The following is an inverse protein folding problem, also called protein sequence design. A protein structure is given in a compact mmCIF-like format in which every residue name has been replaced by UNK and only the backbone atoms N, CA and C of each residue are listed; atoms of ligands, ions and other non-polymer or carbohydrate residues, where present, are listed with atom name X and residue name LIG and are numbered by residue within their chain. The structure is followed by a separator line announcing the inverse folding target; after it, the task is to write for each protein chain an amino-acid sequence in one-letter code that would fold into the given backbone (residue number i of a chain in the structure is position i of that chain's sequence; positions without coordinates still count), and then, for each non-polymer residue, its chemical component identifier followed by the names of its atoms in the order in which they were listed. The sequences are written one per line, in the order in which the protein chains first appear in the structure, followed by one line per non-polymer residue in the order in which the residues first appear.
data_IF_824919936221
#
_entry.id   IF_824919936221
#
_cell.length_a   1.000
_cell.length_b   1.000
_cell.length_c   1.000
_cell.angle_alpha   90.00
_cell.angle_beta   90.00
_cell.angle_gamma   90.00
#
_symmetry.space_group_name_H-M   'P 1'
#
loop_
_entity.id
_entity.type
_entity.pdbx_description
1 polymer ?
#
# COMPACT_ATOMS: atom_id res chain seq x y z
N UNK A 1 -16.72 -0.58 -8.21
CA UNK A 1 -15.42 -1.43 -8.86
C UNK A 1 -14.54 -0.38 -9.34
N UNK A 2 -13.21 -0.73 -9.02
CA UNK A 2 -12.27 0.15 -8.83
C UNK A 2 -11.38 -0.07 -10.58
N UNK A 3 -11.48 0.52 -11.49
CA UNK A 3 -10.48 0.23 -12.82
C UNK A 3 -9.81 1.07 -12.69
N UNK A 4 -8.50 0.47 -13.28
CA UNK A 4 -7.05 0.64 -13.62
C UNK A 4 -6.81 0.49 -15.51
N UNK A 5 -6.54 1.74 -15.71
CA UNK A 5 -6.22 1.62 -17.23
C UNK A 5 -4.62 2.47 -17.55
N UNK A 6 -4.34 1.52 -18.43
CA UNK A 6 -2.91 2.49 -18.46
C UNK A 6 -2.94 2.23 -19.84
N UNK A 7 -2.22 3.96 -20.97
CA UNK A 7 -2.42 3.91 -22.37
C UNK A 7 -0.67 3.21 -22.45
N UNK A 8 -0.58 2.66 -23.27
CA UNK A 8 1.17 1.97 -23.80
C UNK A 8 1.22 3.03 -25.15
N UNK A 9 2.54 3.82 -25.22
CA UNK A 9 2.83 4.64 -26.10
C UNK A 9 4.09 3.28 -27.08
N UNK A 10 3.75 3.73 -28.25
CA UNK A 10 4.45 3.19 -29.59
C UNK A 10 5.98 3.00 -29.01
N UNK A 11 7.01 3.50 -28.58
CA UNK A 11 8.13 3.61 -28.32
C UNK A 11 8.16 2.82 -26.74
N UNK A 12 7.29 2.43 -25.99
CA UNK A 12 7.56 1.81 -24.85
C UNK A 12 7.65 0.41 -24.91
N UNK A 13 8.64 -0.16 -23.87
CA UNK A 13 8.71 -1.41 -23.65
C UNK A 13 7.41 -2.40 -22.91
N UNK A 14 6.77 -3.10 -23.52
CA UNK A 14 5.79 -3.72 -22.56
C UNK A 14 6.21 -3.78 -21.13
N UNK A 15 6.82 -4.34 -20.98
CA UNK A 15 7.38 -4.95 -19.48
C UNK A 15 7.54 -3.01 -18.62
N UNK A 16 7.77 -1.78 -18.93
CA UNK A 16 7.74 -0.70 -18.57
C UNK A 16 6.62 -0.67 -18.63
N UNK A 17 5.44 -0.55 -19.35
CA UNK A 17 3.83 -0.61 -19.12
C UNK A 17 3.25 -1.48 -18.23
N UNK A 18 3.64 -2.58 -17.69
CA UNK A 18 3.56 -3.34 -16.81
C UNK A 18 3.62 -3.13 -15.71
N UNK A 19 4.95 -2.80 -15.40
CA UNK A 19 5.31 -2.24 -14.39
C UNK A 19 4.44 -1.03 -13.65
N UNK A 20 4.37 -0.25 -14.91
CA UNK A 20 3.49 1.12 -14.11
C UNK A 20 1.94 0.43 -14.13
N UNK A 21 1.39 -0.44 -15.27
CA UNK A 21 0.14 -0.83 -14.34
C UNK A 21 -0.18 -1.82 -13.06
N UNK A 22 1.35 -2.30 -12.54
CA UNK A 22 1.10 -2.97 -11.27
C UNK A 22 1.43 -2.14 -10.32
N UNK A 23 2.22 -0.26 -10.43
CA UNK A 23 2.13 0.25 -9.28
C UNK A 23 0.95 0.87 -9.45
N UNK A 24 -0.07 1.26 -10.22
CA UNK A 24 -1.56 2.00 -10.83
C UNK A 24 -2.02 0.80 -10.01
N UNK A 25 -2.17 -0.07 -10.01
CA UNK A 25 -3.11 -0.98 -9.13
C UNK A 25 -2.73 -1.17 -7.46
N UNK A 26 -1.74 -0.98 -7.05
CA UNK A 26 -1.04 -0.78 -5.98
C UNK A 26 -1.52 0.70 -5.68
N UNK A 27 -1.41 1.33 -5.91
CA UNK A 27 -2.08 2.79 -5.51
C UNK A 27 -3.11 2.70 -5.13
N UNK A 28 -4.75 2.69 -6.39
CA UNK A 28 -5.84 2.11 -6.42
C UNK A 28 -6.22 1.24 -5.54
N UNK A 29 -5.60 0.70 -4.99
CA UNK A 29 -5.81 -0.21 -3.64
C UNK A 29 -6.62 -1.45 -4.03
N UNK A 30 -6.78 -1.67 -5.46
CA UNK A 30 -7.54 -3.07 -5.78
C UNK A 30 -7.52 -4.43 -5.00
N UNK A 31 -5.85 -4.89 -5.00
CA UNK A 31 -5.78 -5.81 -4.42
C UNK A 31 -5.93 -5.52 -2.63
N UNK A 32 -6.28 -4.64 -1.80
CA UNK A 32 -6.46 -4.14 -0.75
C UNK A 32 -8.69 -4.39 -0.41
N UNK A 33 -8.75 -4.25 -1.70
CA UNK A 33 -10.61 -4.48 -1.96
C UNK A 33 -10.77 -5.24 -1.83
N UNK A 34 -10.36 -6.47 -2.99
CA UNK A 34 -10.35 -7.74 -3.20
C UNK A 34 -10.34 -8.27 -2.10
N UNK A 35 -9.57 -8.22 -1.12
CA UNK A 35 -9.23 -8.65 0.19
C UNK A 35 -10.29 -8.22 1.31
N UNK A 36 -11.11 -7.18 0.87
CA UNK A 36 -12.14 -6.75 2.19
C UNK A 36 -13.21 -7.44 1.95
N UNK A 37 -13.31 -7.50 0.50
CA UNK A 37 -15.22 -8.06 0.25
C UNK A 37 -14.86 -9.72 -0.08
N UNK A 38 -13.91 -10.25 0.44
CA UNK A 38 -13.64 -12.03 0.03
C UNK A 38 -14.27 -12.31 1.35
N UNK A 39 -14.67 -12.07 2.06
CA UNK A 39 -15.39 -12.10 3.33
C UNK A 39 -16.31 -11.16 4.15
N UNK A 40 -17.20 -11.63 4.83
CA UNK A 40 -18.31 -10.75 5.80
C UNK A 40 -17.56 -10.15 6.83
N UNK A 41 -17.35 -8.76 6.49
CA UNK A 41 -16.58 -8.50 8.08
C UNK A 41 -17.88 -7.60 8.86
N UNK A 42 -18.09 -8.16 10.79
CA UNK A 42 -19.04 -7.77 10.92
C UNK A 42 -18.63 -5.94 11.29
N UNK A 43 -19.93 -5.29 11.71
CA UNK A 43 -19.71 -4.24 11.76
C UNK A 43 -19.05 -3.25 12.52
N UNK A 44 -18.92 -3.92 13.45
CA UNK A 44 -18.45 -3.66 14.49
C UNK A 44 -16.46 -4.42 14.66
N UNK A 45 -16.08 -5.13 13.71
CA UNK A 45 -14.67 -5.31 13.47
C UNK A 45 -14.38 -4.38 12.28
N UNK A 46 -15.17 -4.07 11.46
CA UNK A 46 -14.73 -2.99 10.15
C UNK A 46 -14.59 -1.99 11.31
N UNK A 47 -15.27 -1.06 12.21
CA UNK A 47 -15.03 0.16 13.03
C UNK A 47 -13.65 0.17 13.30
N UNK A 48 -13.18 -0.91 14.60
CA UNK A 48 -12.61 -1.65 15.03
C UNK A 48 -10.89 -1.38 14.34
N UNK A 49 -11.63 -1.90 12.53
CA UNK A 49 -10.10 -2.15 12.26
C UNK A 49 -9.58 -0.28 11.26
N UNK A 50 -10.46 0.26 11.37
CA UNK A 50 -10.70 1.65 10.70
C UNK A 50 -10.04 2.32 11.83
N UNK A 51 -10.31 2.57 13.23
CA UNK A 51 -9.91 3.10 14.38
C UNK A 51 -8.37 3.09 14.60
N UNK A 52 -7.91 1.31 14.47
CA UNK A 52 -6.42 1.24 14.44
C UNK A 52 -5.45 1.36 13.14
N UNK A 53 -6.07 1.78 12.23
CA UNK A 53 -5.44 2.18 11.16
C UNK A 53 -5.35 3.65 11.15
N UNK A 54 -6.32 4.53 11.40
CA UNK A 54 -5.98 5.68 12.13
C UNK A 54 -4.97 6.03 13.05
N UNK A 55 -5.16 5.26 14.04
CA UNK A 55 -3.84 5.57 15.13
C UNK A 55 -2.66 5.23 14.74
N UNK A 56 -2.60 3.86 13.74
CA UNK A 56 -0.85 3.84 13.83
C UNK A 56 -0.49 4.90 12.66
N UNK A 57 -1.27 5.36 11.56
CA UNK A 57 -0.96 6.57 11.09
C UNK A 57 -0.95 7.78 11.58
N UNK A 58 -1.39 8.31 12.47
CA UNK A 58 -1.04 9.59 13.95
C UNK A 58 0.18 9.19 14.30
N UNK A 59 1.02 8.06 14.88
CA UNK A 59 1.63 7.60 15.54
C UNK A 59 2.68 7.79 14.87
N UNK A 60 3.78 9.14 15.18
CA UNK A 60 5.04 9.51 14.42
C UNK A 60 5.67 8.02 14.23
N UNK A 61 6.44 7.57 13.28
CA UNK A 61 8.02 6.88 12.85
C UNK A 61 8.02 7.72 14.23
N UNK A 62 8.52 6.88 15.43
CA UNK A 62 10.06 7.35 15.72
C UNK A 62 10.94 6.17 15.44
N UNK A 63 11.64 7.52 14.71
CA UNK A 63 12.94 7.06 14.45
C UNK A 63 13.87 6.75 15.49
N UNK A 64 13.72 5.86 16.08
CA UNK A 64 15.11 5.72 16.81
C UNK A 64 16.20 5.84 16.52
N UNK A 65 16.76 7.00 16.86
CA UNK A 65 18.76 6.97 16.53
C UNK A 65 18.94 5.77 17.35
N UNK A 66 19.23 5.08 16.04
CA UNK A 66 20.31 4.01 16.14
C UNK A 66 21.32 4.33 15.80
N UNK A 67 22.44 4.79 17.36
CA UNK A 67 23.56 4.97 17.38
C UNK A 67 24.89 3.78 16.63
N UNK A 68 25.50 4.74 15.51
CA UNK A 68 26.34 3.94 14.83
C UNK A 68 27.13 3.76 15.93
N UNK A 69 27.21 2.43 16.47
CA UNK A 69 28.43 1.78 17.10
C UNK A 69 29.56 2.27 16.33
N UNK A 70 30.56 3.26 16.85
CA UNK A 70 32.11 3.09 16.51
C UNK A 70 32.85 2.11 16.54
N UNK A 71 33.39 1.23 15.99
CA UNK A 71 34.19 0.05 15.68
C UNK A 71 35.80 0.59 15.57
N UNK A 72 35.99 1.52 16.28
CA UNK A 72 37.59 2.41 16.28
C UNK A 72 37.79 2.01 17.28
N UNK A 73 38.02 0.60 17.40
CA UNK A 73 39.24 0.08 18.22
C UNK A 73 40.04 -1.25 18.25
#
# INVERSE_FOLDING_TARGET
MVQVEVTVDSGESFDRALARFKKMCGKAGVVTEIKKRSFYEKPSEKRRRIELKRQRKVRPRTTEYRPRYDNSR
#
